data_IF_548362230045
#
_entry.id   IF_548362230045
#
_cell.length_a   1.000
_cell.length_b   1.000
_cell.length_c   1.000
_cell.angle_alpha   90.00
_cell.angle_beta   90.00
_cell.angle_gamma   90.00
#
_symmetry.space_group_name_H-M   'P 1'
#
loop_
_entity.id
_entity.type
_entity.pdbx_description
1 polymer ?
#
# COMPACT_ATOMS: atom_id res chain seq x y z
N UNK A 1 -16.31 -7.47 -5.35
CA UNK A 1 -17.20 -7.53 -4.55
C UNK A 1 -17.54 -6.48 -4.09
N UNK A 2 -18.25 -6.14 -3.29
CA UNK A 2 -18.49 -4.58 -2.66
C UNK A 2 -16.93 -4.30 -1.95
N UNK A 3 -16.23 -3.43 -2.72
CA UNK A 3 -15.17 -2.90 -2.13
C UNK A 3 -14.61 -1.74 -1.76
N UNK A 4 -16.00 -1.01 -1.42
CA UNK A 4 -16.24 0.06 -0.41
C UNK A 4 -17.40 0.67 0.26
N UNK A 5 -18.14 0.87 1.13
CA UNK A 5 -19.54 2.02 1.51
C UNK A 5 -19.29 2.82 1.59
N UNK A 6 -19.76 4.30 0.82
CA UNK A 6 -19.84 5.07 1.28
C UNK A 6 -21.66 5.75 2.01
N UNK A 7 -21.72 6.56 3.32
CA UNK A 7 -22.79 6.30 3.83
C UNK A 7 -22.49 6.94 4.82
N UNK A 8 -23.99 7.40 6.10
CA UNK A 8 -23.79 7.64 6.86
C UNK A 8 -23.85 6.67 8.21
N UNK A 9 -22.68 7.29 9.05
CA UNK A 9 -22.24 5.89 10.59
C UNK A 9 -23.29 6.24 11.23
N UNK A 10 -24.00 5.59 10.81
CA UNK A 10 -25.29 5.66 12.01
C UNK A 10 -25.17 5.05 13.54
N UNK A 11 -24.53 3.61 13.69
CA UNK A 11 -23.89 3.03 14.72
C UNK A 11 -22.47 2.15 14.78
N UNK A 12 -21.95 1.86 16.10
CA UNK A 12 -21.20 1.80 16.23
C UNK A 12 -20.38 0.77 17.59
N UNK A 13 -20.40 -0.80 17.22
CA UNK A 13 -20.84 -1.34 18.57
C UNK A 13 -19.28 -1.94 18.69
N UNK A 14 -19.22 -2.87 19.71
CA UNK A 14 -18.34 -3.70 19.72
C UNK A 14 -16.96 -4.30 18.72
N UNK A 15 -17.85 -4.67 17.91
CA UNK A 15 -16.73 -6.05 17.13
C UNK A 15 -17.24 -4.73 15.93
N UNK A 16 -18.33 -3.75 15.06
CA UNK A 16 -18.89 -3.53 14.17
C UNK A 16 -19.04 -2.29 13.93
N UNK A 17 -19.64 -1.46 12.79
CA UNK A 17 -20.06 -0.05 12.87
C UNK A 17 -21.24 -0.45 11.59
N UNK A 18 -22.25 -0.01 11.77
CA UNK A 18 -23.06 0.61 10.89
C UNK A 18 -23.24 1.65 10.47
N UNK A 19 -23.32 1.57 8.48
CA UNK A 19 -23.26 2.63 7.73
C UNK A 19 -24.28 2.24 6.62
N UNK A 20 -25.48 3.43 6.84
CA UNK A 20 -26.33 3.86 6.05
C UNK A 20 -25.85 4.42 4.67
N UNK A 21 -26.66 3.21 3.44
CA UNK A 21 -26.72 3.88 2.16
C UNK A 21 -27.55 3.58 1.45
N UNK A 22 -28.33 4.90 1.27
CA UNK A 22 -29.52 4.54 0.74
C UNK A 22 -30.46 4.01 1.10
N UNK A 23 -30.66 4.63 2.67
CA UNK A 23 -31.80 3.54 3.43
C UNK A 23 -31.50 2.06 3.74
N UNK A 24 -30.20 1.58 3.10
CA UNK A 24 -29.88 -0.19 3.68
C UNK A 24 -28.66 0.30 4.89
N UNK A 25 -28.86 -0.18 6.03
CA UNK A 25 -27.40 -0.06 6.77
C UNK A 25 -26.92 -1.60 6.51
N UNK A 26 -25.31 -1.37 6.68
CA UNK A 26 -24.20 -2.24 6.35
C UNK A 26 -23.83 -2.71 7.45
N UNK A 27 -23.75 -3.57 8.17
CA UNK A 27 -22.68 -3.79 8.93
C UNK A 27 -21.53 -3.96 8.52
N UNK A 28 -20.43 -3.86 9.09
CA UNK A 28 -19.00 -4.00 8.32
C UNK A 28 -18.65 -4.03 10.05
N UNK A 29 -17.58 -5.13 10.08
CA UNK A 29 -16.54 -5.52 11.44
C UNK A 29 -15.34 -4.97 11.02
N UNK A 30 -14.74 -3.85 12.03
CA UNK A 30 -14.04 -3.33 11.80
C UNK A 30 -12.61 -4.41 13.45
N UNK A 31 -11.34 -3.76 12.69
CA UNK A 31 -10.66 -3.99 13.48
C UNK A 31 -10.14 -2.71 14.99
N UNK A 32 -10.82 -1.76 14.90
CA UNK A 32 -11.00 -0.93 15.73
C UNK A 32 -12.67 0.02 15.61
N UNK A 33 -13.52 -0.09 16.02
CA UNK A 33 -15.20 0.13 15.65
C UNK A 33 -14.74 1.73 15.96
N UNK A 34 -14.22 1.96 17.40
CA UNK A 34 -14.21 3.27 18.43
C UNK A 34 -13.21 4.01 17.65
N UNK A 35 -12.49 3.58 16.71
CA UNK A 35 -11.61 4.55 16.12
C UNK A 35 -12.61 5.47 15.49
N UNK A 36 -13.83 4.96 14.49
CA UNK A 36 -14.75 6.23 14.33
C UNK A 36 -15.85 6.71 15.37
N UNK A 37 -15.67 7.22 16.30
CA UNK A 37 -16.21 7.46 16.87
C UNK A 37 -16.64 9.34 16.86
N UNK A 38 -15.50 9.47 16.31
CA UNK A 38 -15.81 11.13 15.66
C UNK A 38 -16.51 11.57 14.36
N UNK A 39 -16.65 10.12 13.59
CA UNK A 39 -17.19 10.56 12.87
C UNK A 39 -19.23 9.63 13.13
N UNK A 40 -19.31 9.81 13.99
CA UNK A 40 -20.94 9.29 14.14
C UNK A 40 -21.71 10.58 13.40
N UNK A 41 -22.75 9.27 12.97
CA UNK A 41 -23.97 10.92 12.42
C UNK A 41 -23.14 11.76 10.88
N UNK A 42 -21.87 10.87 10.72
CA UNK A 42 -21.02 12.24 9.62
C UNK A 42 -20.87 10.85 8.40
N UNK A 43 -20.87 11.53 6.99
CA UNK A 43 -20.61 10.53 5.59
C UNK A 43 -19.12 10.32 5.91
N UNK A 44 -19.10 8.90 5.86
CA UNK A 44 -17.67 7.96 5.79
C UNK A 44 -17.57 7.43 4.33
N UNK A 45 -16.33 7.09 4.47
CA UNK A 45 -16.23 6.11 3.26
C UNK A 45 -15.49 5.26 4.21
N UNK A 46 -16.07 3.83 3.98
CA UNK A 46 -15.25 2.28 4.33
C UNK A 46 -14.44 1.69 3.20
N UNK A 47 -13.49 0.62 3.11
CA UNK A 47 -12.79 0.01 2.16
C UNK A 47 -13.19 -1.08 2.90
N UNK A 48 -14.12 -1.95 1.99
CA UNK A 48 -14.62 -3.15 2.41
C UNK A 48 -13.74 -4.51 1.87
N UNK A 49 -13.53 -5.30 2.56
CA UNK A 49 -13.52 -6.55 2.36
C UNK A 49 -14.85 -7.62 2.36
N UNK A 50 -15.56 -7.98 0.86
CA UNK A 50 -16.55 -8.71 1.16
C UNK A 50 -15.44 -10.08 0.99
N UNK A 51 -16.25 -10.88 2.27
CA UNK A 51 -16.16 -12.63 2.97
C UNK A 51 -17.24 -13.21 2.48
N UNK A 52 -16.77 -14.30 1.50
CA UNK A 52 -18.25 -14.88 1.53
C UNK A 52 -17.96 -16.58 1.17
N UNK A 53 -18.50 -17.33 2.46
CA UNK A 53 -18.49 -18.95 2.35
C UNK A 53 -20.16 -19.27 2.00
N UNK A 54 -20.00 -20.47 1.98
CA UNK A 54 -20.98 -21.25 1.93
C UNK A 54 -22.63 -20.95 3.15
N UNK A 55 -22.38 -20.55 4.50
CA UNK A 55 -22.90 -20.71 5.22
C UNK A 55 -22.97 -18.76 5.64
N UNK A 56 -21.99 -17.89 4.92
CA UNK A 56 -21.90 -17.15 5.59
C UNK A 56 -21.19 -15.71 4.79
N UNK A 57 -21.85 -14.27 5.50
CA UNK A 57 -21.79 -13.41 4.05
C UNK A 57 -20.98 -12.59 5.29
N UNK A 58 -19.89 -11.55 5.37
CA UNK A 58 -19.55 -10.81 6.45
C UNK A 58 -18.80 -9.76 5.17
N UNK A 59 -18.74 -8.12 5.72
CA UNK A 59 -17.87 -7.22 5.66
C UNK A 59 -17.03 -7.10 6.37
N UNK A 60 -15.76 -6.61 6.03
CA UNK A 60 -14.63 -6.20 7.30
C UNK A 60 -14.28 -5.20 6.79
N UNK A 61 -14.05 -4.31 6.81
CA UNK A 61 -14.01 -2.46 6.96
C UNK A 61 -12.23 -2.23 7.56
N UNK A 62 -12.13 -1.43 6.61
CA UNK A 62 -10.75 -0.82 6.51
C UNK A 62 -10.74 0.99 6.27
N UNK A 63 -9.96 1.74 7.22
CA UNK A 63 -9.52 2.67 6.72
C UNK A 63 -9.03 3.20 5.43
N UNK A 64 -8.21 2.71 5.65
CA UNK A 64 -7.31 2.67 4.34
C UNK A 64 -7.43 1.44 3.61
N UNK A 65 -6.64 1.94 2.12
CA UNK A 65 -6.43 0.45 0.76
C UNK A 65 -5.50 -0.66 1.21
N UNK A 66 -4.33 -0.13 2.31
CA UNK A 66 -3.38 -0.60 2.30
C UNK A 66 -3.41 -1.62 3.63
N UNK A 67 -4.53 -1.01 4.50
CA UNK A 67 -4.93 -1.55 5.62
C UNK A 67 -5.38 -3.26 4.91
N UNK A 68 -6.54 -2.71 4.27
CA UNK A 68 -7.24 -3.65 3.22
C UNK A 68 -6.12 -4.88 2.48
N UNK A 69 -5.45 -4.54 1.75
CA UNK A 69 -4.91 -5.38 0.99
C UNK A 69 -3.80 -6.45 1.61
N UNK A 70 -3.35 -5.64 3.00
CA UNK A 70 -2.18 -6.19 4.11
C UNK A 70 -3.83 -7.64 4.79
N UNK A 71 -4.99 -7.23 5.33
CA UNK A 71 -6.07 -7.86 5.34
C UNK A 71 -6.15 -9.15 4.38
N UNK A 72 -5.93 -8.90 3.13
CA UNK A 72 -6.48 -9.57 1.76
C UNK A 72 -5.08 -10.58 1.99
N UNK A 73 -4.16 -10.16 2.00
CA UNK A 73 -2.82 -11.04 1.83
C UNK A 73 -2.61 -12.00 3.11
N UNK A 74 -3.08 -11.61 4.19
CA UNK A 74 -2.78 -12.38 5.88
C UNK A 74 -3.92 -13.65 5.68
N UNK A 75 -4.99 -13.27 4.83
CA UNK A 75 -6.13 -14.92 4.50
C UNK A 75 -5.68 -15.62 3.82
N UNK A 76 -4.53 -15.21 3.01
CA UNK A 76 -4.12 -16.37 2.14
C UNK A 76 -2.75 -17.70 3.46
N UNK A 77 -2.50 -16.84 4.15
CA UNK A 77 -1.46 -17.36 5.09
C UNK A 77 -2.74 -18.69 5.89
N UNK A 78 -1.90 -20.11 5.68
CA UNK A 78 -2.28 -21.28 5.81
C UNK A 78 -2.29 -21.02 7.95
N UNK A 79 -3.98 -21.10 8.62
CA UNK A 79 -3.50 -20.98 9.49
C UNK A 79 -4.13 -19.88 10.23
N UNK A 80 -4.41 -18.39 9.11
CA UNK A 80 -4.80 -17.39 9.73
C UNK A 80 -6.22 -16.82 9.14
N UNK A 81 -7.55 -16.72 10.00
CA UNK A 81 -8.70 -16.89 9.49
C UNK A 81 -9.11 -14.78 9.71
N UNK A 82 -10.11 -14.75 9.26
CA UNK A 82 -10.45 -13.14 9.04
C UNK A 82 -10.20 -12.40 10.85
N UNK A 83 -10.65 -13.26 11.55
CA UNK A 83 -10.75 -12.78 12.77
C UNK A 83 -9.14 -12.65 13.30
N UNK A 84 -8.36 -13.97 13.07
CA UNK A 84 -7.15 -13.49 13.13
C UNK A 84 -6.56 -12.04 13.15
N UNK A 85 -6.77 -11.98 11.41
CA UNK A 85 -6.20 -10.94 10.17
C UNK A 85 -6.27 -9.34 10.71
N UNK A 86 -7.87 -9.44 12.03
CA UNK A 86 -8.63 -8.17 11.99
C UNK A 86 -7.49 -8.44 13.38
N UNK A 87 -7.40 -8.86 14.08
CA UNK A 87 -6.42 -8.54 15.45
C UNK A 87 -5.32 -8.53 15.27
N UNK A 88 -4.69 -9.03 14.20
CA UNK A 88 -3.10 -8.36 13.80
C UNK A 88 -2.97 -6.65 13.55
N UNK A 89 -4.38 -6.62 12.66
CA UNK A 89 -4.34 -5.21 11.99
C UNK A 89 -4.60 -4.44 13.34
N UNK A 90 -5.62 -4.49 14.25
CA UNK A 90 -5.85 -3.67 15.64
C UNK A 90 -4.67 -3.44 16.71
N UNK A 91 -3.49 -3.98 16.49
CA UNK A 91 -2.55 -4.24 17.59
C UNK A 91 -1.33 -3.42 16.95
N UNK A 92 -1.20 -3.48 15.83
CA UNK A 92 -0.11 -2.82 15.59
C UNK A 92 0.02 -1.52 13.59
N UNK A 93 0.79 -1.18 13.19
CA UNK A 93 0.39 -0.42 12.11
C UNK A 93 0.88 -1.41 11.05
N UNK A 94 0.02 -1.26 9.73
CA UNK A 94 0.61 -1.93 8.34
C UNK A 94 2.36 -2.08 8.21
N UNK A 95 2.99 -1.12 7.73
CA UNK A 95 4.31 -0.98 8.17
C UNK A 95 5.44 -1.48 9.12
N UNK A 96 4.90 -1.78 10.56
CA UNK A 96 5.29 -2.86 11.25
C UNK A 96 5.09 -3.82 11.33
N UNK A 97 3.43 -4.70 10.56
CA UNK A 97 3.74 -6.01 10.66
C UNK A 97 4.00 -6.79 9.20
N UNK A 98 4.65 -5.69 8.36
CA UNK A 98 5.32 -5.80 6.62
C UNK A 98 6.65 -5.61 7.45
N UNK A 99 7.33 -5.08 7.89
CA UNK A 99 8.82 -5.14 8.29
C UNK A 99 9.32 -5.90 9.21
N UNK A 100 8.58 -6.89 10.17
CA UNK A 100 8.60 -7.63 11.05
C UNK A 100 8.55 -8.81 10.08
N UNK A 101 7.71 -9.02 9.06
CA UNK A 101 7.48 -9.76 8.01
C UNK A 101 9.06 -9.80 7.19
N UNK A 102 10.05 -8.65 6.31
CA UNK A 102 10.53 -8.61 5.73
C UNK A 102 12.11 -9.43 6.77
N UNK A 103 11.91 -8.97 8.08
CA UNK A 103 13.44 -8.84 8.64
C UNK A 103 13.25 -10.74 9.23
N UNK A 104 11.95 -10.94 8.85
CA UNK A 104 11.73 -12.59 9.55
C UNK A 104 11.98 -12.31 11.06
N UNK A 105 11.46 -11.62 11.97
CA UNK A 105 11.10 -11.33 13.16
C UNK A 105 10.14 -12.35 13.96
N UNK A 106 10.35 -13.53 13.90
CA UNK A 106 9.51 -14.45 14.39
C UNK A 106 8.79 -14.05 15.96
N UNK A 107 9.77 -13.58 16.92
CA UNK A 107 9.45 -12.95 18.07
C UNK A 107 8.07 -12.00 18.05
N UNK A 108 8.33 -10.89 17.29
CA UNK A 108 7.28 -9.79 17.25
C UNK A 108 6.24 -10.41 16.65
N UNK A 109 5.84 -11.58 15.84
CA UNK A 109 4.77 -11.85 14.92
C UNK A 109 3.79 -12.69 16.24
N UNK A 110 4.83 -13.66 16.75
CA UNK A 110 3.85 -14.46 18.02
C UNK A 110 3.32 -13.79 18.86
N UNK A 111 3.56 -12.41 19.18
CA UNK A 111 2.91 -11.65 19.88
C UNK A 111 1.22 -11.25 19.92
N UNK A 112 1.29 -11.64 18.45
CA UNK A 112 -0.12 -11.35 17.91
C UNK A 112 -1.09 -12.45 18.40
N UNK A 113 -2.68 -12.13 18.96
CA UNK A 113 -3.27 -12.91 19.36
C UNK A 113 -3.50 -13.82 18.40
N UNK A 114 -3.48 -14.98 18.58
CA UNK A 114 -3.66 -16.22 17.48
C UNK A 114 -2.65 -16.82 16.36
N UNK A 115 -1.79 -16.20 17.06
CA UNK A 115 -0.33 -16.23 16.06
C UNK A 115 0.73 -17.17 16.78
N UNK A 116 0.71 -18.23 16.46
CA UNK A 116 1.68 -19.25 17.28
C UNK A 116 3.26 -19.47 16.17
N UNK A 117 3.89 -19.79 16.56
CA UNK A 117 5.20 -20.01 16.09
C UNK A 117 5.22 -20.22 14.33
N UNK A 118 4.62 -21.68 14.51
CA UNK A 118 4.41 -22.03 13.37
C UNK A 118 3.47 -21.29 12.13
N UNK A 119 2.33 -20.63 12.55
CA UNK A 119 1.80 -19.57 11.89
C UNK A 119 2.45 -18.45 11.34
N UNK A 120 3.00 -18.00 12.38
CA UNK A 120 4.36 -17.13 12.31
C UNK A 120 5.70 -17.31 11.11
N UNK A 121 6.11 -18.39 11.16
CA UNK A 121 7.15 -18.71 10.22
C UNK A 121 6.39 -18.72 8.99
N UNK A 122 4.73 -19.43 8.46
CA UNK A 122 4.20 -19.50 7.56
C UNK A 122 3.96 -18.07 7.25
N UNK A 123 3.32 -17.04 7.81
CA UNK A 123 3.32 -15.59 7.38
C UNK A 123 4.70 -15.15 6.48
N UNK A 124 5.90 -15.14 7.29
CA UNK A 124 7.29 -15.35 7.01
C UNK A 124 7.41 -15.42 5.67
N UNK A 125 7.23 -16.96 5.23
CA UNK A 125 7.51 -17.91 4.18
C UNK A 125 6.13 -17.43 3.13
N UNK A 126 4.72 -17.36 3.51
CA UNK A 126 4.21 -16.76 2.13
C UNK A 126 4.47 -15.28 1.70
N UNK A 127 4.16 -14.51 2.51
CA UNK A 127 4.36 -12.68 2.66
C UNK A 127 5.54 -12.19 2.15
N UNK A 128 6.68 -12.71 3.00
CA UNK A 128 8.07 -11.97 2.32
C UNK A 128 8.37 -11.76 1.19
N UNK A 129 9.00 -10.28 0.75
CA UNK A 129 9.01 -10.01 -0.51
C UNK A 129 7.74 -9.98 -1.39
N UNK A 130 6.64 -10.16 -0.82
CA UNK A 130 5.30 -9.48 -1.65
C UNK A 130 4.73 -8.21 -1.00
N UNK A 131 5.46 -7.77 -0.24
CA UNK A 131 4.83 -6.61 0.82
C UNK A 131 5.81 -5.35 0.82
N UNK A 132 6.60 -5.64 -0.18
CA UNK A 132 7.52 -4.46 -0.35
C UNK A 132 7.39 -2.55 -0.63
N UNK A 133 6.17 -2.69 -1.25
CA UNK A 133 5.22 -1.46 -1.44
C UNK A 133 5.03 -1.04 -0.05
N UNK A 134 4.51 -1.42 1.01
CA UNK A 134 4.67 -0.70 2.26
C UNK A 134 5.32 -0.89 3.11
N UNK A 135 6.89 -1.18 3.18
CA UNK A 135 8.22 -0.92 3.75
C UNK A 135 7.81 0.86 4.29
N UNK A 136 7.94 1.29 5.65
CA UNK A 136 7.87 2.66 5.75
C UNK A 136 9.52 2.91 5.65
N UNK A 137 9.51 4.08 4.72
CA UNK A 137 11.06 4.62 4.68
C UNK A 137 11.56 5.14 6.01
N UNK A 138 12.50 4.41 6.26
CA UNK A 138 13.08 4.96 7.93
C UNK A 138 13.35 6.47 7.29
N UNK A 139 12.56 7.38 8.08
CA UNK A 139 12.96 8.93 7.83
C UNK A 139 13.92 8.89 9.12
N UNK A 140 15.40 8.70 8.72
CA UNK A 140 16.66 9.37 9.39
C UNK A 140 16.51 10.69 9.52
N UNK A 141 16.38 11.89 10.71
CA UNK A 141 16.25 13.60 10.74
C UNK A 141 17.40 13.89 10.09
N UNK A 142 16.65 14.56 8.82
CA UNK A 142 17.84 15.45 8.29
C UNK A 142 16.90 16.26 6.89
N UNK A 143 16.70 17.32 7.08
CA UNK A 143 15.41 18.26 5.90
C UNK A 143 14.89 18.23 5.21
N UNK A 144 13.49 18.63 5.81
CA UNK A 144 12.56 19.78 5.17
C UNK A 144 12.15 19.23 3.41
N UNK A 145 11.36 18.74 3.64
CA UNK A 145 10.25 18.63 2.06
C UNK A 145 11.62 18.69 0.70
N UNK A 146 10.74 17.29 -0.13
CA UNK A 146 9.59 17.22 -0.96
C UNK A 146 9.55 16.17 -2.01
N UNK A 147 8.27 15.96 -2.80
CA UNK A 147 8.66 14.85 -3.37
C UNK A 147 9.96 14.14 -4.31
N UNK A 148 10.54 13.19 -3.51
CA UNK A 148 12.01 12.71 -4.58
C UNK A 148 11.66 10.99 -4.48
N UNK A 149 11.02 10.91 -5.53
CA UNK A 149 11.85 9.38 -6.21
C UNK A 149 13.13 9.25 -6.25
N UNK A 150 13.41 8.02 -5.29
CA UNK A 150 15.05 7.39 -4.89
C UNK A 150 16.02 7.65 -6.45
N UNK A 151 16.74 8.17 -6.08
CA UNK A 151 18.04 8.74 -7.32
C UNK A 151 18.31 7.11 -7.72
N UNK A 152 18.26 6.02 -7.37
CA UNK A 152 17.95 4.46 -8.24
C UNK A 152 16.81 4.74 -9.21
N UNK A 153 15.39 5.05 -9.04
CA UNK A 153 14.45 5.03 -9.84
C UNK A 153 14.77 6.43 -10.44
N UNK A 154 14.99 7.17 -10.67
CA UNK A 154 15.52 8.45 -11.44
C UNK A 154 16.89 8.29 -12.60
N UNK A 155 17.74 7.56 -11.57
CA UNK A 155 18.72 6.58 -12.58
C UNK A 155 18.21 5.57 -13.89
N UNK A 156 17.47 4.91 -13.01
CA UNK A 156 17.03 3.81 -13.97
C UNK A 156 16.12 4.49 -15.08
N UNK A 157 14.96 5.31 -14.90
CA UNK A 157 14.16 5.32 -15.86
C UNK A 157 15.37 6.77 -16.72
N UNK A 158 15.91 7.27 -16.27
CA UNK A 158 16.97 8.24 -17.34
C UNK A 158 18.13 7.29 -18.32
N UNK A 159 18.33 6.23 -17.68
CA UNK A 159 18.76 4.74 -18.98
C UNK A 159 18.14 4.54 -19.80
N UNK A 160 17.06 4.00 -19.01
CA UNK A 160 15.79 3.86 -20.26
C UNK A 160 15.30 4.77 -21.11
N UNK A 161 15.14 5.73 -21.02
CA UNK A 161 15.01 6.99 -21.92
C UNK A 161 16.50 7.21 -22.77
N UNK A 162 17.43 7.28 -22.25
CA UNK A 162 18.64 7.17 -23.17
C UNK A 162 18.94 6.27 -24.11
N UNK A 163 18.43 4.76 -23.62
CA UNK A 163 18.66 3.91 -24.65
C UNK A 163 17.27 3.89 -25.77
N UNK A 164 15.46 4.57 -25.24
CA UNK A 164 15.35 4.62 -25.38
C UNK A 164 15.79 6.12 -27.26
N UNK A 165 16.29 6.91 -27.09
CA UNK A 165 16.81 7.93 -27.78
C UNK A 165 18.05 7.14 -29.05
N UNK A 166 19.27 6.35 -28.31
CA UNK A 166 19.64 5.67 -28.89
C UNK A 166 18.76 4.84 -30.26
N UNK A 167 17.64 3.94 -29.79
CA UNK A 167 17.02 3.18 -30.69
C UNK A 167 16.38 4.46 -31.73
N UNK A 168 15.88 5.51 -31.32
CA UNK A 168 15.56 6.32 -32.13
C UNK A 168 16.93 7.40 -33.18
N UNK A 169 17.99 6.61 -33.13
CA UNK A 169 18.69 6.81 -34.01
C UNK A 169 19.71 8.12 -33.79
N UNK A 170 19.77 8.64 -32.09
CA UNK A 170 20.67 9.81 -31.87
C UNK A 170 21.93 9.52 -31.15
N UNK A 171 22.77 9.89 -31.83
CA UNK A 171 24.53 9.18 -31.33
C UNK A 171 24.72 9.36 -29.60
N UNK A 172 26.01 8.61 -29.54
CA UNK A 172 26.14 8.47 -28.25
C UNK A 172 26.87 9.94 -27.94
N UNK A 173 27.57 10.25 -28.52
CA UNK A 173 28.16 11.96 -28.04
C UNK A 173 27.22 12.54 -28.33
N UNK A 174 25.96 13.02 -28.52
CA UNK A 174 24.61 13.71 -28.43
C UNK A 174 24.06 13.52 -26.89
N UNK A 175 24.14 12.30 -26.84
CA UNK A 175 23.32 11.99 -25.99
C UNK A 175 24.02 12.36 -24.59
N UNK A 176 25.72 12.01 -24.58
CA UNK A 176 26.39 12.67 -23.76
C UNK A 176 26.55 14.12 -23.00
N UNK A 177 25.77 14.82 -24.37
CA UNK A 177 25.39 15.61 -23.97
C UNK A 177 24.53 17.06 -23.30
N UNK A 178 23.40 15.92 -23.59
CA UNK A 178 22.35 16.22 -22.67
C UNK A 178 22.18 15.48 -21.68
N UNK A 179 22.85 14.56 -21.00
CA UNK A 179 22.64 13.68 -19.70
C UNK A 179 22.69 14.31 -18.75
N UNK A 180 23.53 15.18 -18.48
CA UNK A 180 23.70 16.13 -17.41
C UNK A 180 22.20 17.03 -17.03
N UNK A 181 21.61 17.64 -18.25
CA UNK A 181 21.02 17.95 -18.56
C UNK A 181 19.74 17.36 -18.02
N UNK A 182 19.42 16.61 -18.44
CA UNK A 182 18.22 15.20 -18.37
C UNK A 182 18.30 14.82 -16.61
N UNK A 183 19.81 15.01 -15.63
CA UNK A 183 19.79 14.64 -14.88
C UNK A 183 19.21 15.47 -13.62
N UNK A 184 18.97 16.53 -14.11
CA UNK A 184 19.24 18.10 -13.47
C UNK A 184 17.58 17.72 -13.45
N UNK A 185 16.41 17.38 -14.14
CA UNK A 185 15.24 17.45 -13.83
C UNK A 185 14.55 16.53 -13.25
N UNK A 186 13.27 17.30 -12.64
CA UNK A 186 12.44 16.32 -11.30
C UNK A 186 11.13 16.28 -11.96
N UNK A 187 11.60 14.89 -12.90
CA UNK A 187 10.20 14.39 -13.64
C UNK A 187 10.53 12.76 -13.41
N UNK A 188 9.21 12.54 -13.40
CA UNK A 188 8.83 11.30 -12.70
C UNK A 188 8.51 10.21 -13.93
N UNK A 189 8.60 10.27 -15.37
CA UNK A 189 8.39 9.98 -16.24
C UNK A 189 9.12 9.38 -17.13
N UNK A 190 9.35 8.73 -17.89
CA UNK A 190 10.54 7.77 -19.01
C UNK A 190 9.94 8.50 -20.31
N UNK A 191 8.76 8.81 -20.47
CA UNK A 191 8.56 9.11 -21.66
C UNK A 191 8.50 10.73 -22.06
N UNK A 192 8.32 11.39 -20.98
CA UNK A 192 8.56 13.10 -20.36
C UNK A 192 10.28 13.65 -20.67
N UNK A 193 10.63 12.23 -20.13
CA UNK A 193 12.36 12.25 -20.14
C UNK A 193 12.50 12.24 -21.72
N UNK A 194 11.99 11.09 -22.54
CA UNK A 194 12.50 10.88 -24.41
C UNK A 194 12.05 12.29 -24.77
N UNK A 195 11.03 13.05 -24.31
CA UNK A 195 9.97 14.33 -24.90
C UNK A 195 11.07 15.22 -24.81
N UNK A 196 11.80 15.76 -23.59
CA UNK A 196 12.48 16.79 -23.71
C UNK A 196 13.82 16.67 -23.85
N UNK A 197 14.28 14.99 -23.91
CA UNK A 197 15.41 15.03 -24.82
C UNK A 197 15.33 15.38 -26.12
N UNK A 198 14.30 14.86 -26.79
CA UNK A 198 13.87 15.51 -28.20
C UNK A 198 14.34 16.41 -28.53
N UNK A 199 13.41 17.52 -27.72
CA UNK A 199 13.22 18.75 -27.65
C UNK A 199 14.41 19.92 -27.19
N UNK A 200 15.46 19.10 -26.38
CA UNK A 200 16.84 19.62 -26.08
C UNK A 200 17.80 19.53 -27.52
N UNK A 201 17.64 18.58 -27.78
CA UNK A 201 18.03 17.78 -29.31
C UNK A 201 17.66 18.70 -30.74
N UNK A 202 16.48 19.45 -30.73
CA UNK A 202 16.22 20.21 -31.20
C UNK A 202 16.08 21.95 -31.31
N UNK A 203 16.59 22.11 -30.49
CA UNK A 203 16.65 23.78 -30.29
C UNK A 203 18.01 24.09 -30.39
N UNK A 204 18.92 22.95 -30.98
CA UNK A 204 20.37 23.17 -31.84
C UNK A 204 20.26 23.53 -33.17
#
# INVERSE_FOLDING_TARGET
MIAYIQGVLTSIDAESVIVEANGVGYDICCANPFAYQANKNKEVRIYTYHYVREDTQMLYGFKTPEEKSLFAKLLNVSGIGPKGALAILASTSVGEVVSAIEREDETFLTKFPGVGKKTARQMILDLKGKLTEWLPVEQEEGTIFFEGETKEEQSKQLEEAIEAMKALGYSEKELKSIRPRLQEETTTSTDDLVRKGLSLMMQK
#
